data_IF_594734177926
#
_entry.id   IF_594734177926
#
_cell.length_a   1.000
_cell.length_b   1.000
_cell.length_c   1.000
_cell.angle_alpha   90.00
_cell.angle_beta   90.00
_cell.angle_gamma   90.00
#
_symmetry.space_group_name_H-M   'P 1'
#
loop_
_entity.id
_entity.type
_entity.pdbx_description
1 polymer ?
#
# COMPACT_ATOMS: atom_id res chain seq x y z
N UNK A 1 -43.87 -16.85 1.65
CA UNK A 1 -42.92 -16.96 2.53
C UNK A 1 -41.70 -16.75 1.95
N UNK A 2 -40.86 -15.01 1.80
CA UNK A 2 -39.83 -15.01 1.16
C UNK A 2 -38.77 -16.07 2.40
N UNK A 3 -37.92 -16.78 1.27
CA UNK A 3 -36.65 -17.35 2.09
C UNK A 3 -35.51 -15.92 2.43
N UNK A 4 -34.83 -15.54 3.20
CA UNK A 4 -34.16 -14.48 3.40
C UNK A 4 -33.13 -15.28 3.07
N UNK A 5 -32.20 -15.30 1.85
CA UNK A 5 -30.95 -15.96 1.28
C UNK A 5 -30.00 -15.10 1.90
N UNK A 6 -29.27 -16.25 3.34
CA UNK A 6 -28.43 -15.86 4.04
C UNK A 6 -27.27 -15.67 3.45
N UNK A 7 -27.08 -14.10 2.97
CA UNK A 7 -25.57 -14.19 2.53
C UNK A 7 -24.34 -14.41 3.04
N UNK A 8 -23.87 -15.83 2.71
CA UNK A 8 -22.82 -16.39 3.22
C UNK A 8 -21.20 -14.95 3.04
N UNK A 9 -21.17 -14.42 4.60
CA UNK A 9 -20.07 -13.34 4.67
C UNK A 9 -18.85 -13.78 4.09
N UNK A 10 -18.53 -13.27 3.46
CA UNK A 10 -16.79 -13.54 2.91
C UNK A 10 -15.97 -13.64 4.14
N UNK A 11 -15.08 -15.16 4.19
CA UNK A 11 -14.40 -15.53 5.23
C UNK A 11 -12.94 -16.08 4.85
N UNK A 12 -11.78 -15.42 4.54
CA UNK A 12 -11.01 -15.88 4.49
C UNK A 12 -10.47 -17.17 5.49
N UNK A 13 -9.83 -18.45 4.64
CA UNK A 13 -9.74 -19.93 5.01
C UNK A 13 -8.64 -19.86 5.49
N UNK A 14 -7.63 -18.63 5.52
CA UNK A 14 -6.33 -19.17 5.81
C UNK A 14 -5.80 -17.86 6.37
N UNK A 15 -5.14 -17.99 7.97
CA UNK A 15 -4.01 -16.90 8.45
C UNK A 15 -2.82 -16.50 8.08
N UNK A 16 -2.43 -15.06 8.20
CA UNK A 16 -1.06 -15.14 7.90
C UNK A 16 -0.45 -14.15 8.54
N UNK A 17 0.83 -14.15 9.26
CA UNK A 17 1.70 -13.49 10.01
C UNK A 17 2.46 -12.45 8.80
N UNK A 18 2.37 -11.11 9.05
CA UNK A 18 3.12 -10.06 8.34
C UNK A 18 4.66 -10.12 9.50
N UNK A 19 5.40 -10.69 9.71
CA UNK A 19 6.94 -10.72 10.42
C UNK A 19 7.51 -9.47 10.28
N UNK A 20 8.04 -8.86 8.87
CA UNK A 20 8.83 -7.79 8.85
C UNK A 20 8.21 -6.39 8.64
N UNK A 21 7.31 -5.76 9.22
CA UNK A 21 7.12 -4.67 9.25
C UNK A 21 7.84 -3.71 9.77
N UNK A 22 8.56 -2.85 8.63
CA UNK A 22 9.53 -1.39 8.77
C UNK A 22 9.15 -0.89 9.87
N UNK A 23 9.68 -0.30 10.88
CA UNK A 23 9.32 0.84 11.82
C UNK A 23 10.28 2.22 10.93
N UNK A 24 9.49 3.16 11.27
CA UNK A 24 9.35 4.11 10.19
C UNK A 24 9.79 5.33 10.96
N UNK A 25 10.52 6.22 10.26
CA UNK A 25 10.51 7.12 11.00
C UNK A 25 9.30 8.28 10.80
N UNK A 26 8.97 9.12 12.27
CA UNK A 26 7.68 9.63 12.63
C UNK A 26 7.21 10.76 11.22
N UNK A 27 8.15 11.10 10.55
CA UNK A 27 7.93 11.94 9.82
C UNK A 27 7.17 11.56 8.57
N UNK A 28 7.75 9.94 8.18
CA UNK A 28 7.42 9.43 6.92
C UNK A 28 5.62 8.51 7.31
N UNK A 29 5.75 8.12 8.86
CA UNK A 29 4.52 7.85 9.36
C UNK A 29 3.21 8.64 9.43
N UNK A 30 3.97 10.34 9.46
CA UNK A 30 2.80 11.28 9.31
C UNK A 30 2.36 11.90 7.86
N UNK A 31 3.39 11.44 7.23
CA UNK A 31 2.84 11.33 5.41
C UNK A 31 2.06 10.66 4.98
N UNK A 32 2.58 9.14 5.67
CA UNK A 32 1.43 7.87 5.44
C UNK A 32 0.28 8.37 5.69
N UNK A 33 -0.07 8.53 7.35
CA UNK A 33 -1.27 9.36 7.68
C UNK A 33 -1.88 10.23 6.73
N UNK A 34 -1.22 11.02 6.81
CA UNK A 34 -2.34 12.23 5.74
C UNK A 34 -2.43 11.76 4.17
N UNK A 35 -1.84 10.85 3.35
CA UNK A 35 -1.89 10.19 2.47
C UNK A 35 -3.08 9.13 2.70
N UNK A 36 -3.69 8.52 3.78
CA UNK A 36 -4.39 7.80 4.32
C UNK A 36 -6.00 8.48 4.75
N UNK A 37 -5.77 9.68 5.22
CA UNK A 37 -6.67 10.33 5.45
C UNK A 37 -7.37 11.60 4.29
N UNK A 38 -6.20 11.51 2.86
CA UNK A 38 -6.94 11.88 1.51
C UNK A 38 -7.46 11.03 1.23
N UNK A 39 -7.23 9.81 0.70
CA UNK A 39 -7.79 8.70 0.19
C UNK A 39 -9.22 8.08 1.07
N UNK A 40 -9.34 8.62 2.17
CA UNK A 40 -10.76 8.67 2.86
C UNK A 40 -11.79 9.88 2.49
N UNK A 41 -10.79 10.49 1.83
CA UNK A 41 -11.95 11.81 1.15
C UNK A 41 -12.22 12.14 -0.12
N UNK A 42 -11.80 10.57 -1.22
CA UNK A 42 -12.36 10.68 -2.40
C UNK A 42 -13.09 10.49 -2.38
N UNK A 43 -14.23 9.98 -1.31
CA UNK A 43 -15.88 9.90 -1.14
C UNK A 43 -16.08 8.13 -1.54
N UNK A 44 -17.37 7.84 -1.01
CA UNK A 44 -17.52 6.00 -0.71
C UNK A 44 -17.92 5.76 -2.45
N UNK A 45 -17.30 6.23 -3.14
CA UNK A 45 -17.52 5.41 -4.64
C UNK A 45 -16.37 5.25 -5.31
N UNK A 46 -14.81 5.16 -4.60
CA UNK A 46 -13.49 4.81 -4.57
C UNK A 46 -12.80 4.36 -3.42
N UNK A 47 -13.06 2.87 -3.86
CA UNK A 47 -13.15 2.12 -2.90
C UNK A 47 -12.04 0.73 -3.47
N UNK A 48 -11.56 0.77 -5.13
CA UNK A 48 -10.97 0.54 -5.74
C UNK A 48 -9.37 1.13 -6.16
N UNK A 49 -8.37 0.57 -5.31
CA UNK A 49 -7.43 2.13 -5.83
C UNK A 49 -6.30 1.18 -6.05
N UNK A 50 -5.64 1.45 -7.41
CA UNK A 50 -4.77 0.49 -7.81
C UNK A 50 -3.63 1.89 -7.74
N UNK A 51 -2.46 1.41 -6.72
CA UNK A 51 -1.23 1.73 -6.82
C UNK A 51 -0.17 1.67 -7.44
N UNK A 52 0.55 2.52 -8.38
CA UNK A 52 1.17 2.27 -9.74
C UNK A 52 2.04 2.71 -9.56
N UNK A 53 3.11 2.56 -10.40
CA UNK A 53 4.13 3.59 -10.70
C UNK A 53 4.68 3.74 -12.30
N UNK A 54 5.45 4.97 -12.73
CA UNK A 54 5.66 4.91 -13.89
C UNK A 54 6.83 3.84 -14.37
N UNK A 55 7.94 3.87 -13.61
CA UNK A 55 8.87 2.83 -13.41
C UNK A 55 9.44 1.97 -12.41
N UNK A 56 10.15 0.99 -12.62
CA UNK A 56 10.67 0.06 -11.42
C UNK A 56 11.20 0.57 -10.46
N UNK A 57 11.09 0.79 -9.48
CA UNK A 57 11.90 1.44 -7.94
C UNK A 57 11.32 2.33 -7.41
N UNK A 58 10.24 3.03 -8.14
CA UNK A 58 9.76 4.09 -7.78
C UNK A 58 9.12 4.21 -6.27
N UNK A 59 9.10 3.11 -5.38
CA UNK A 59 8.52 2.97 -4.34
C UNK A 59 6.73 2.33 -3.95
N UNK A 60 6.24 1.71 -5.15
CA UNK A 60 4.90 1.44 -5.43
C UNK A 60 4.47 0.56 -4.08
N UNK A 61 5.13 -0.33 -4.26
CA UNK A 61 4.66 -1.81 -3.57
C UNK A 61 4.94 -1.41 -1.67
N UNK A 62 6.06 -0.47 -1.69
CA UNK A 62 6.02 -0.31 -0.27
C UNK A 62 4.63 0.73 0.08
N UNK A 63 4.14 1.89 -0.69
CA UNK A 63 3.28 2.58 -1.15
C UNK A 63 2.00 1.78 -0.38
N UNK A 64 2.24 1.25 -1.23
CA UNK A 64 0.47 0.00 -1.18
C UNK A 64 0.34 -0.57 0.23
N UNK A 65 1.54 -1.59 0.43
CA UNK A 65 1.45 -2.30 2.20
C UNK A 65 1.27 -1.38 3.20
N UNK A 66 1.85 0.14 3.12
CA UNK A 66 2.02 0.78 4.43
C UNK A 66 0.46 1.57 4.33
N UNK A 67 0.15 2.02 2.80
CA UNK A 67 -1.52 2.20 2.98
C UNK A 67 -2.42 1.82 3.37
N UNK A 68 -2.20 0.20 2.95
CA UNK A 68 -3.35 -0.62 3.73
C UNK A 68 -2.98 -0.64 4.78
N UNK A 69 -1.85 -1.19 5.47
CA UNK A 69 -1.71 -1.61 7.05
C UNK A 69 -2.35 -0.01 7.77
N UNK A 70 -2.03 1.01 7.68
CA UNK A 70 -3.12 1.93 8.07
C UNK A 70 -4.68 2.22 8.06
N UNK A 71 -4.54 1.71 7.10
CA UNK A 71 -6.10 1.59 6.64
C UNK A 71 -7.03 0.44 7.93
N UNK A 72 -5.85 -0.96 7.14
CA UNK A 72 -6.70 -1.68 7.81
C UNK A 72 -6.23 -1.72 9.91
N UNK A 73 -5.06 -0.91 10.34
CA UNK A 73 -5.47 -0.60 11.67
C UNK A 73 -6.02 0.53 12.16
N UNK A 74 -6.58 1.84 11.07
CA UNK A 74 -7.72 2.14 11.74
C UNK A 74 -9.20 1.85 11.89
N UNK A 75 -9.16 0.42 11.46
CA UNK A 75 -10.45 -0.39 11.61
C UNK A 75 -11.53 -0.06 10.15
N UNK A 76 -10.73 -0.15 9.37
CA UNK A 76 -11.18 -0.34 7.84
C UNK A 76 -11.55 -1.39 7.38
N UNK A 77 -11.95 -2.57 7.06
CA UNK A 77 -12.25 -3.98 6.42
C UNK A 77 -11.60 -3.56 5.00
N UNK A 78 -9.98 -3.78 4.92
CA UNK A 78 -9.44 -3.69 3.85
C UNK A 78 -8.52 -4.62 3.59
N UNK A 79 -8.11 -4.55 2.12
CA UNK A 79 -7.77 -5.89 1.26
C UNK A 79 -6.88 -5.50 0.36
N UNK A 80 -5.38 -5.72 0.41
CA UNK A 80 -4.68 -5.79 -0.44
C UNK A 80 -4.16 -7.27 -1.58
N UNK A 81 -4.18 -6.49 -2.38
CA UNK A 81 -3.88 -7.60 -3.80
C UNK A 81 -2.51 -7.25 -4.36
N UNK A 82 -1.93 -8.00 -4.65
CA UNK A 82 -0.41 -8.26 -5.27
C UNK A 82 -0.72 -8.70 -6.68
N UNK A 83 -1.12 -7.84 -7.67
CA UNK A 83 -1.12 -7.96 -9.13
C UNK A 83 0.07 -7.44 -9.95
N UNK A 84 1.70 -7.66 -8.79
CA UNK A 84 2.27 -7.79 -9.99
C UNK A 84 3.07 -9.14 -9.93
N UNK A 85 2.18 -10.04 -11.13
CA UNK A 85 2.64 -11.38 -10.98
C UNK A 85 3.89 -11.40 -11.21
N UNK A 86 4.14 -10.29 -12.52
CA UNK A 86 5.78 -10.81 -13.38
C UNK A 86 7.05 -10.69 -12.26
N UNK A 87 6.96 -9.72 -11.09
CA UNK A 87 8.18 -9.37 -9.93
C UNK A 87 7.36 -9.23 -8.76
N UNK A 88 6.68 -9.58 -8.29
CA UNK A 88 6.08 -9.89 -6.37
C UNK A 88 7.99 -10.22 -6.22
N UNK A 89 7.11 -9.16 -5.12
CA UNK A 89 8.21 -8.89 -3.78
C UNK A 89 7.97 -8.81 -2.42
N UNK A 90 6.19 -8.93 -2.23
CA UNK A 90 5.63 -8.99 -1.10
C UNK A 90 5.86 -9.73 0.04
N UNK A 91 5.79 -11.30 -0.52
CA UNK A 91 5.83 -11.98 0.51
C UNK A 91 7.20 -12.27 1.08
N UNK A 92 8.57 -12.16 0.53
CA UNK A 92 9.43 -12.44 0.81
C UNK A 92 10.43 -11.33 1.37
N UNK A 93 9.38 -10.10 1.37
CA UNK A 93 9.73 -8.77 1.53
C UNK A 93 9.47 -8.46 2.92
N UNK A 94 8.40 -8.60 2.84
CA UNK A 94 7.54 -8.68 4.32
C UNK A 94 7.58 -9.80 5.19
N UNK A 95 8.20 -10.60 4.91
CA UNK A 95 8.54 -12.26 5.65
C UNK A 95 6.72 -12.92 6.13
N UNK A 96 5.84 -12.92 4.78
CA UNK A 96 4.77 -13.20 5.06
C UNK A 96 4.90 -14.74 5.49
N UNK A 97 3.95 -15.36 6.20
CA UNK A 97 3.97 -16.62 6.59
C UNK A 97 2.95 -17.27 7.12
N UNK A 98 2.14 -18.20 6.51
CA UNK A 98 0.80 -18.95 7.25
C UNK A 98 0.81 -19.25 8.34
N UNK A 99 0.07 -19.58 9.19
CA UNK A 99 -0.12 -19.92 10.99
C UNK A 99 0.06 -21.14 10.71
N UNK A 100 -0.39 -21.92 9.57
CA UNK A 100 -0.53 -22.97 9.75
C UNK A 100 0.76 -24.36 8.99
N UNK A 101 2.18 -23.43 8.79
CA UNK A 101 3.24 -23.59 8.08
C UNK A 101 2.76 -24.30 6.37
N UNK A 102 1.52 -23.61 6.46
CA UNK A 102 1.47 -24.42 4.70
C UNK A 102 1.80 -23.33 3.78
N UNK A 103 2.20 -23.58 2.04
CA UNK A 103 2.30 -23.17 1.29
C UNK A 103 1.42 -21.71 1.18
N UNK A 104 2.26 -20.85 0.65
CA UNK A 104 1.53 -19.84 0.43
C UNK A 104 0.95 -19.47 -1.18
N UNK A 105 -0.18 -20.00 -1.25
CA UNK A 105 -0.92 -19.55 -2.95
C UNK A 105 -1.03 -18.36 -3.03
N UNK A 106 -0.68 -17.90 -3.77
CA UNK A 106 -1.11 -16.12 -4.45
C UNK A 106 -2.43 -15.92 -5.61
N UNK A 107 -2.43 -14.32 -5.79
CA UNK A 107 -2.98 -14.49 -7.31
C UNK A 107 -2.93 -14.99 -8.43
N UNK A 108 -1.53 -15.67 -8.87
CA UNK A 108 -2.02 -16.20 -9.80
C UNK A 108 -2.17 -17.74 -9.95
N UNK A 109 -2.02 -18.06 -8.88
CA UNK A 109 -2.45 -19.59 -8.24
C UNK A 109 -4.10 -19.43 -8.43
N UNK A 110 -4.63 -18.51 -7.92
CA UNK A 110 -6.25 -18.38 -8.03
C UNK A 110 -6.66 -18.43 -9.69
N UNK A 111 -6.20 -17.00 -10.11
CA UNK A 111 -6.61 -16.51 -11.15
C UNK A 111 -6.41 -17.90 -12.26
N UNK A 112 -5.37 -19.16 -12.10
CA UNK A 112 -5.28 -20.15 -12.71
C UNK A 112 -6.21 -21.47 -12.17
N UNK A 113 -7.22 -21.02 -11.16
CA UNK A 113 -7.57 -22.69 -10.82
C UNK A 113 -9.20 -22.32 -10.70
N UNK A 114 -9.82 -22.76 -11.02
CA UNK A 114 -11.31 -22.98 -10.39
C UNK A 114 -12.01 -23.44 -9.46
N UNK A 115 -11.26 -22.61 -8.25
CA UNK A 115 -11.45 -22.63 -6.78
C UNK A 115 -11.91 -20.90 -6.22
N UNK A 116 -12.74 -20.91 -5.20
CA UNK A 116 -12.96 -19.77 -4.50
C UNK A 116 -11.63 -18.97 -3.95
N UNK A 117 -12.18 -17.38 -4.28
CA UNK A 117 -11.13 -16.52 -3.60
C UNK A 117 -11.10 -16.62 -2.03
N UNK A 118 -11.69 -17.31 -1.08
CA UNK A 118 -11.68 -17.48 0.26
C UNK A 118 -10.26 -18.47 0.45
N UNK A 119 -10.47 -19.37 -0.15
CA UNK A 119 -9.07 -20.20 -0.31
C UNK A 119 -7.56 -19.38 0.02
N UNK A 120 -7.55 -18.46 -0.81
CA UNK A 120 -6.39 -17.74 -1.81
C UNK A 120 -5.94 -16.29 -0.58
N UNK A 121 -7.19 -15.91 -0.31
CA UNK A 121 -6.75 -14.61 0.71
C UNK A 121 -6.41 -15.30 2.26
N UNK A 122 -5.50 -14.84 2.81
CA UNK A 122 -5.30 -14.45 4.33
C UNK A 122 -5.56 -13.33 4.90
N UNK A 123 -6.43 -13.91 6.26
CA UNK A 123 -7.01 -12.75 6.90
C UNK A 123 -5.05 -12.40 7.61
N UNK A 124 -4.74 -11.35 8.07
CA UNK A 124 -3.48 -11.26 8.73
C UNK A 124 -3.56 -10.84 9.57
N UNK A 125 -2.42 -10.61 10.95
CA UNK A 125 -2.02 -9.77 11.74
C UNK A 125 -2.19 -8.50 11.89
N UNK A 126 -2.49 -7.53 10.64
CA UNK A 126 -2.59 -6.27 10.90
C UNK A 126 -3.94 -5.68 10.54
N UNK A 127 -4.57 -5.40 12.17
CA UNK A 127 -6.26 -4.72 12.22
C UNK A 127 -7.53 -5.55 11.16
N UNK A 128 -8.04 -5.01 10.68
CA UNK A 128 -8.84 -5.25 9.79
C UNK A 128 -8.22 -5.86 8.71
N UNK A 129 -7.13 -6.50 8.41
CA UNK A 129 -6.74 -5.99 6.76
C UNK A 129 -6.64 -7.60 6.47
N UNK A 130 -7.28 -8.08 5.40
CA UNK A 130 -6.61 -8.94 4.46
C UNK A 130 -5.30 -8.66 3.57
N UNK A 131 -5.21 -10.42 2.94
CA UNK A 131 -3.93 -9.89 2.08
C UNK A 131 -4.27 -10.92 0.74
N UNK A 132 -4.18 -10.67 -0.52
CA UNK A 132 -4.43 -11.69 -1.71
C UNK A 132 -2.65 -11.42 -2.17
N UNK A 133 -1.74 -12.46 -1.93
CA UNK A 133 -0.31 -12.26 -2.31
C UNK A 133 0.22 -12.88 -4.11
N UNK A 134 1.21 -12.50 -4.43
CA UNK A 134 1.59 -12.87 -4.85
C UNK A 134 3.14 -13.89 -4.94
N UNK A 135 3.13 -14.89 -4.95
CA UNK A 135 4.67 -15.78 -4.35
C UNK A 135 5.02 -16.25 -5.53
N UNK A 136 4.39 -16.55 -6.52
CA UNK A 136 4.85 -17.29 -8.19
C UNK A 136 5.26 -16.39 -9.20
N UNK A 137 5.94 -15.41 -9.78
CA UNK A 137 6.45 -15.03 -10.69
C UNK A 137 5.87 -15.37 -11.92
N UNK A 138 5.21 -15.16 -12.68
CA UNK A 138 4.65 -15.44 -14.03
C UNK A 138 5.21 -14.70 -15.53
N UNK A 139 6.33 -15.35 -16.27
CA UNK A 139 6.51 -14.50 -17.46
C UNK A 139 5.59 -13.67 -18.43
N UNK A 140 4.61 -14.63 -18.12
CA UNK A 140 3.51 -14.33 -19.41
C UNK A 140 1.91 -14.14 -18.66
N UNK A 141 1.58 -13.37 -17.54
CA UNK A 141 0.65 -13.31 -17.28
C UNK A 141 -0.92 -12.94 -18.03
N UNK A 142 -0.72 -12.27 -19.32
CA UNK A 142 -1.51 -11.67 -20.15
C UNK A 142 -3.04 -12.80 -20.28
N UNK A 143 -2.95 -13.86 -20.31
CA UNK A 143 -3.89 -14.99 -20.21
C UNK A 143 -4.59 -15.14 -18.81
N UNK A 144 -4.21 -14.70 -17.59
CA UNK A 144 -4.72 -14.74 -16.60
C UNK A 144 -5.48 -13.65 -16.57
N UNK A 145 -4.78 -12.03 -17.18
CA UNK A 145 -4.94 -11.38 -16.30
C UNK A 145 -6.57 -10.36 -17.58
N UNK A 146 -6.68 -11.66 -18.74
CA UNK A 146 -7.99 -11.28 -19.79
C UNK A 146 -8.84 -12.30 -19.27
N UNK A 147 -8.72 -12.87 -18.36
CA UNK A 147 -9.86 -13.93 -17.85
C UNK A 147 -11.10 -12.90 -17.66
N UNK A 148 -12.38 -13.67 -17.43
CA UNK A 148 -13.51 -13.06 -16.75
C UNK A 148 -12.78 -13.27 -15.29
N UNK A 149 -12.57 -14.31 -14.76
CA UNK A 149 -12.51 -14.41 -13.20
C UNK A 149 -11.84 -13.00 -12.76
N UNK A 150 -10.83 -12.62 -12.96
CA UNK A 150 -10.40 -11.06 -12.84
C UNK A 150 -11.29 -10.02 -12.51
N UNK A 151 -12.49 -9.94 -13.35
CA UNK A 151 -13.16 -8.78 -13.24
C UNK A 151 -14.26 -9.53 -11.98
N UNK A 152 -14.85 -10.52 -12.08
CA UNK A 152 -15.14 -11.22 -11.32
C UNK A 152 -14.79 -10.72 -9.42
N UNK A 153 -13.58 -11.46 -9.57
CA UNK A 153 -12.59 -11.00 -8.36
C UNK A 153 -12.78 -9.92 -7.91
N UNK A 154 -12.66 -8.60 -8.59
CA UNK A 154 -12.77 -7.08 -8.67
C UNK A 154 -14.26 -6.66 -7.82
N UNK A 155 -15.20 -7.45 -8.73
CA UNK A 155 -16.32 -7.38 -7.93
C UNK A 155 -16.73 -7.89 -6.67
N UNK A 156 -16.17 -9.00 -6.51
CA UNK A 156 -16.50 -10.09 -5.23
C UNK A 156 -15.73 -9.31 -3.98
N UNK A 157 -14.92 -8.63 -4.47
CA UNK A 157 -13.99 -7.92 -3.48
C UNK A 157 -14.41 -6.45 -3.42
N UNK A 158 -15.19 -6.22 -4.09
CA UNK A 158 -16.03 -4.68 -4.13
C UNK A 158 -17.21 -4.66 -3.02
N UNK A 159 -17.25 -5.67 -3.14
CA UNK A 159 -19.05 -6.19 -1.76
C UNK A 159 -18.70 -7.02 -0.54
N UNK A 160 -17.37 -7.47 -0.36
CA UNK A 160 -16.88 -7.31 0.83
C UNK A 160 -15.76 -6.79 1.67
N UNK A 161 -15.13 -5.94 1.14
CA UNK A 161 -14.14 -5.12 1.74
C UNK A 161 -15.02 -3.49 1.36
N UNK A 162 -14.24 -2.93 2.29
CA UNK A 162 -14.20 -1.27 1.90
C UNK A 162 -13.36 -0.42 1.31
N UNK A 163 -11.72 -1.38 1.13
CA UNK A 163 -11.06 -0.48 0.28
C UNK A 163 -10.53 -1.66 0.26
N UNK A 164 -10.14 -2.06 -1.35
CA UNK A 164 -9.25 -2.83 -2.34
C UNK A 164 -8.11 -2.10 -2.66
N UNK A 165 -6.64 -2.31 -2.23
CA UNK A 165 -5.52 -2.14 -2.48
C UNK A 165 -4.88 -2.76 -3.59
N UNK A 166 -4.22 -2.19 -4.86
CA UNK A 166 -4.56 -3.54 -5.98
C UNK A 166 -2.78 -2.91 -6.00
N UNK A 167 -1.64 -3.75 -5.64
CA UNK A 167 -0.07 -3.30 -5.98
C UNK A 167 -0.41 -3.72 -7.30
N UNK A 168 0.34 -3.15 -8.60
CA UNK A 168 0.49 -3.20 -9.88
C UNK A 168 1.69 -3.06 -10.65
N UNK A 169 2.01 -3.95 -11.33
CA UNK A 169 3.42 -3.41 -12.31
C UNK A 169 3.11 -1.90 -12.67
N UNK A 170 4.79 -1.91 -12.97
CA UNK A 170 5.17 -0.35 -13.96
C UNK A 170 4.42 -0.17 -15.03
N UNK A 171 3.77 1.02 -15.46
CA UNK A 171 3.17 1.21 -16.50
C UNK A 171 4.20 1.12 -17.88
N UNK A 172 5.27 1.25 -17.72
CA UNK A 172 5.97 1.45 -18.89
C UNK A 172 6.91 0.57 -19.33
N UNK A 173 6.63 -1.04 -18.46
CA UNK A 173 7.22 -1.73 -18.73
C UNK A 173 6.29 -2.93 -19.41
N UNK A 174 5.27 -3.10 -19.22
CA UNK A 174 3.86 -3.98 -19.61
C UNK A 174 2.64 -3.19 -19.69
N UNK A 175 1.36 -3.62 -20.59
CA UNK A 175 0.45 -3.41 -20.55
C UNK A 175 -0.59 -3.92 -19.43
N UNK A 176 0.08 -4.19 -18.23
CA UNK A 176 -0.79 -5.45 -17.47
C UNK A 176 -1.44 -4.33 -16.57
N UNK A 177 -1.02 -3.42 -16.05
CA UNK A 177 -1.29 -1.81 -15.09
C UNK A 177 -2.50 -1.42 -16.26
N UNK A 178 -2.65 -1.01 -17.06
CA UNK A 178 -4.16 -0.57 -17.83
C UNK A 178 -5.08 -1.64 -17.74
N UNK A 179 -5.12 -2.82 -17.55
CA UNK A 179 -5.97 -4.19 -17.90
C UNK A 179 -6.81 -3.78 -16.57
N UNK A 180 -5.81 -4.34 -15.44
CA UNK A 180 -5.83 -3.97 -13.86
C UNK A 180 -6.79 -2.79 -13.50
N UNK A 181 -6.18 -1.41 -14.29
CA UNK A 181 -6.83 0.01 -14.19
C UNK A 181 -8.25 -0.32 -14.14
N UNK A 182 -8.65 -0.63 -15.50
CA UNK A 182 -9.92 -0.78 -16.09
C UNK A 182 -11.23 -1.24 -15.09
N UNK A 183 -10.28 -2.10 -13.98
CA UNK A 183 -11.37 -2.50 -13.16
C UNK A 183 -11.44 -2.09 -11.58
N UNK A 184 -10.64 -0.75 -11.13
CA UNK A 184 -10.20 -0.12 -10.17
C UNK A 184 -10.88 1.24 -10.84
N UNK A 185 -11.48 1.49 -9.20
CA UNK A 185 -12.11 3.27 -9.29
C UNK A 185 -10.96 4.22 -9.53
N UNK A 186 -9.52 4.02 -8.95
CA UNK A 186 -8.80 5.12 -9.51
C UNK A 186 -7.51 4.46 -9.49
N UNK A 187 -6.87 5.41 -9.61
CA UNK A 187 -4.95 4.99 -9.33
C UNK A 187 -4.36 6.25 -8.48
N UNK A 188 -3.78 5.82 -7.44
CA UNK A 188 -2.74 6.44 -6.81
C UNK A 188 -1.15 6.29 -7.34
N UNK A 189 -0.80 7.39 -8.47
CA UNK A 189 0.80 7.38 -9.26
C UNK A 189 1.94 7.60 -7.95
N UNK A 190 2.31 6.70 -7.97
CA UNK A 190 3.97 6.61 -7.12
C UNK A 190 4.81 7.29 -8.12
N UNK A 191 5.42 8.38 -7.45
CA UNK A 191 6.53 8.91 -8.58
C UNK A 191 7.62 9.26 -7.43
N UNK A 192 8.94 9.00 -7.95
CA UNK A 192 10.22 9.18 -7.12
C UNK A 192 10.22 10.64 -7.71
N UNK A 193 10.50 11.09 -6.51
CA UNK A 193 11.25 12.59 -5.96
C UNK A 193 12.32 13.17 -6.62
N UNK A 194 12.52 13.68 -8.04
CA UNK A 194 13.92 14.46 -8.18
C UNK A 194 14.09 13.36 -9.53
N UNK A 195 13.81 12.29 -9.89
CA UNK A 195 14.36 11.33 -10.35
C UNK A 195 13.18 11.51 -11.98
N UNK A 196 12.03 10.90 -11.46
CA UNK A 196 11.43 10.50 -12.32
C UNK A 196 10.90 12.02 -13.70
N UNK A 197 11.46 11.81 -14.73
CA UNK A 197 10.87 12.99 -15.74
C UNK A 197 9.26 13.43 -15.74
N UNK A 198 9.21 14.40 -16.08
CA UNK A 198 7.91 14.81 -16.03
C UNK A 198 6.66 14.45 -16.96
N UNK A 199 7.75 14.17 -18.18
CA UNK A 199 7.07 13.98 -19.29
C UNK A 199 6.58 12.17 -19.06
N UNK A 200 7.22 11.42 -18.36
CA UNK A 200 6.73 10.06 -18.25
C UNK A 200 5.96 10.31 -17.22
N UNK A 201 5.89 11.20 -16.20
CA UNK A 201 4.46 11.06 -15.20
C UNK A 201 3.24 11.41 -16.11
N UNK A 202 3.30 13.06 -16.74
CA UNK A 202 2.30 12.97 -17.62
C UNK A 202 1.62 11.69 -18.57
N UNK A 203 3.17 11.07 -19.41
CA UNK A 203 2.28 9.99 -19.82
C UNK A 203 1.85 8.84 -18.97
N UNK A 204 2.16 8.45 -17.97
CA UNK A 204 1.22 7.67 -17.51
C UNK A 204 -0.16 7.93 -16.94
N UNK A 205 0.06 9.06 -16.32
CA UNK A 205 -1.27 9.71 -16.30
C UNK A 205 -2.57 9.43 -17.62
N UNK A 206 -2.40 10.30 -18.61
CA UNK A 206 -2.68 9.81 -20.05
C UNK A 206 -2.94 8.32 -20.39
N UNK A 207 -1.86 7.35 -19.97
CA UNK A 207 -2.10 6.01 -20.82
C UNK A 207 -3.49 5.01 -19.38
N UNK A 208 -3.17 5.79 -17.94
CA UNK A 208 -4.46 5.19 -17.28
C UNK A 208 -5.83 5.88 -17.44
N UNK A 209 -5.89 7.16 -17.67
CA UNK A 209 -6.95 7.85 -18.45
C UNK A 209 -7.94 7.30 -19.20
N UNK A 210 -7.22 6.81 -20.39
CA UNK A 210 -7.14 5.92 -21.31
C UNK A 210 -7.84 4.70 -21.03
N UNK A 211 -7.06 4.34 -20.10
CA UNK A 211 -7.62 2.88 -19.50
C UNK A 211 -8.81 3.00 -18.68
N UNK A 212 -9.91 3.96 -18.41
CA UNK A 212 -10.50 4.13 -17.95
C UNK A 212 -10.44 4.36 -16.41
N UNK A 213 -8.74 4.55 -16.06
CA UNK A 213 -8.44 4.89 -14.54
C UNK A 213 -8.24 6.07 -13.84
N UNK A 214 -9.03 6.68 -13.73
CA UNK A 214 -8.58 8.17 -13.26
C UNK A 214 -7.54 8.36 -12.38
N UNK A 215 -6.42 9.43 -12.39
CA UNK A 215 -5.43 9.19 -11.33
C UNK A 215 -5.93 10.09 -9.88
N UNK A 216 -6.54 9.75 -9.10
CA UNK A 216 -6.67 10.21 -8.19
C UNK A 216 -6.35 11.31 -7.03
N UNK A 217 -4.89 10.56 -7.21
CA UNK A 217 -3.46 11.05 -6.60
C UNK A 217 -1.97 10.90 -7.15
N UNK A 218 -0.94 11.94 -6.53
CA UNK A 218 0.45 11.50 -6.66
C UNK A 218 0.51 11.21 -5.36
N UNK A 219 1.90 10.14 -4.94
CA UNK A 219 2.59 9.76 -3.94
C UNK A 219 3.85 10.12 -4.37
N UNK A 220 4.84 11.36 -4.15
CA UNK A 220 6.05 11.09 -4.04
C UNK A 220 7.02 10.55 -3.15
N UNK A 221 7.33 9.91 -3.67
CA UNK A 221 8.47 8.71 -2.88
C UNK A 221 9.91 9.24 -2.51
N UNK A 222 11.01 9.14 -1.73
CA UNK A 222 11.94 9.61 -1.26
C UNK A 222 12.30 10.91 -2.06
N UNK A 223 11.20 11.80 -1.23
CA UNK A 223 11.40 13.38 -1.15
C UNK A 223 12.73 13.43 -0.47
N UNK A 224 13.64 14.58 -0.81
CA UNK A 224 14.63 15.09 -0.17
C UNK A 224 13.74 16.51 0.30
N UNK A 225 14.39 16.95 1.27
CA UNK A 225 14.23 17.59 2.35
C UNK A 225 12.45 18.44 2.84
N UNK A 226 11.68 17.47 2.86
CA UNK A 226 11.11 17.62 3.78
C UNK A 226 11.62 18.29 5.52
N UNK A 227 12.69 17.44 5.28
CA UNK A 227 12.92 17.39 7.22
C UNK A 227 13.99 19.15 7.37
N UNK A 228 13.84 20.04 6.20
CA UNK A 228 14.97 21.09 6.72
C UNK A 228 13.89 22.68 6.23
N UNK A 229 12.94 22.93 6.39
CA UNK A 229 12.44 23.80 5.85
C UNK A 229 10.61 24.37 6.41
N UNK A 230 9.68 23.41 6.12
CA UNK A 230 8.65 23.51 6.32
C UNK A 230 8.21 22.67 7.45
N UNK A 231 8.92 21.27 7.96
CA UNK A 231 8.39 20.62 9.53
C UNK A 231 8.97 21.45 10.50
N UNK A 232 10.02 21.67 10.20
CA UNK A 232 11.17 22.80 11.62
C UNK A 232 10.00 23.35 12.37
N UNK A 233 9.30 23.94 11.48
CA UNK A 233 8.26 25.54 11.48
C UNK A 233 6.82 25.12 12.10
N UNK A 234 6.29 24.09 12.11
CA UNK A 234 5.36 23.32 12.16
C UNK A 234 5.57 22.67 13.25
N UNK A 235 6.52 21.68 13.48
CA UNK A 235 6.66 20.70 14.58
C UNK A 235 7.11 21.13 16.23
N UNK A 236 7.95 22.43 15.68
CA UNK A 236 7.96 23.38 16.90
C UNK A 236 6.96 24.10 17.47
N UNK A 237 6.07 23.90 16.50
CA UNK A 237 4.83 24.34 17.16
C UNK A 237 4.04 23.51 18.14
N UNK A 238 3.44 22.66 17.29
CA UNK A 238 2.96 21.65 18.19
C UNK A 238 3.73 20.77 19.18
N UNK A 239 4.92 20.65 18.69
CA UNK A 239 5.55 19.65 19.85
C UNK A 239 5.78 20.16 21.47
N UNK A 240 5.72 21.75 21.57
CA UNK A 240 6.12 22.49 22.75
C UNK A 240 4.67 22.55 23.78
N UNK A 241 3.72 22.77 22.75
CA UNK A 241 2.28 22.46 23.62
C UNK A 241 1.71 21.10 24.60
N UNK A 242 1.86 20.31 24.52
CA UNK A 242 1.38 19.01 24.87
C UNK A 242 2.34 18.25 25.59
N UNK A 243 3.34 18.49 26.00
CA UNK A 243 4.57 17.89 26.65
C UNK A 243 5.26 19.00 28.32
N UNK A 244 4.62 19.79 28.67
CA UNK A 244 4.83 20.41 29.94
C UNK A 244 4.21 20.31 30.93
N UNK A 245 4.54 19.18 31.65
CA UNK A 245 4.25 19.15 33.48
C UNK A 245 4.36 17.60 33.58
N UNK A 246 5.83 17.58 34.23
CA UNK A 246 6.31 16.26 35.28
C UNK A 246 7.34 15.97 35.19
N UNK A 247 7.71 16.13 36.53
CA UNK A 247 8.89 15.69 36.66
C UNK A 247 10.56 16.08 36.38
N UNK A 248 10.92 16.88 37.41
CA UNK A 248 12.32 17.20 37.47
C UNK A 248 13.09 16.48 38.64
N UNK A 249 14.29 16.29 38.72
CA UNK A 249 15.20 15.85 39.01
C UNK A 249 16.37 15.29 38.66
N UNK A 250 17.38 15.94 39.11
CA UNK A 250 19.31 14.83 39.34
C UNK A 250 19.56 14.99 37.69
N UNK A 251 20.90 15.82 37.63
CA UNK A 251 21.61 15.99 38.19
C UNK A 251 22.75 16.76 37.69
N UNK A 252 24.18 17.81 38.19
CA UNK A 252 24.62 18.43 37.69
C UNK A 252 25.94 17.38 37.34
N UNK A 253 26.58 17.96 36.43
CA UNK A 253 28.12 17.44 36.38
C UNK A 253 29.13 17.78 35.10
N UNK A 254 29.24 19.23 35.27
CA UNK A 254 30.45 19.74 34.78
C UNK A 254 31.80 19.25 34.67
N UNK A 255 32.34 19.38 33.21
CA UNK A 255 34.19 19.14 33.09
C UNK A 255 34.19 20.40 32.29
N UNK A 256 35.55 21.46 32.27
CA UNK A 256 36.02 22.35 31.86
C UNK A 256 36.60 21.85 31.10
N UNK A 257 36.65 22.99 29.60
CA UNK A 257 37.77 24.12 29.57
C UNK A 257 38.78 23.37 28.69
N UNK A 258 39.92 23.93 27.92
CA UNK A 258 40.86 24.55 28.19
C UNK A 258 41.06 24.80 26.19
N UNK A 259 41.16 26.26 26.16
CA UNK A 259 41.69 26.68 25.41
C UNK A 259 43.61 26.90 25.20
N UNK A 260 44.10 26.78 23.99
CA UNK A 260 44.96 27.64 24.10
C UNK A 260 45.23 28.17 22.28
N UNK A 261 45.73 29.70 22.32
CA UNK A 261 46.22 30.19 21.24
C UNK A 261 47.49 30.04 20.27
N UNK A 262 47.40 30.74 19.37
CA UNK A 262 48.97 31.08 18.95
C UNK A 262 49.47 29.87 18.02
N UNK A 263 49.88 30.04 16.97
CA UNK A 263 50.28 31.26 16.10
C UNK A 263 49.65 31.26 14.12
#
# INVERSE_FOLDING_TARGET
EKKEEKVMEFTPKNRATVQNMPKLPYAVEEALNRLRVNVSFLGSKVKKIMVISSAPDEGKSFIAMQLWRQMAEAGSKSILVDMDLRKSVMVDKYQIAREDNGKILGTSDYLASDDTLDKYVLRTNIGAGDLLPNKENIINPSMLLEGQKLASTFEELDENYHYTFTDAPPLNLVSDGEKIGSLCDGALLVVRAGETPKAMVRNSIRQLERAGCPVVGIALSRAKGAANGYYHKYGNYYGKSYYGKGYGYYGKHGYYGYGTEQK
#
